data_IF_577203127950
#
_entry.id   IF_577203127950
#
_cell.length_a   1.000
_cell.length_b   1.000
_cell.length_c   1.000
_cell.angle_alpha   90.00
_cell.angle_beta   90.00
_cell.angle_gamma   90.00
#
_symmetry.space_group_name_H-M   'P 1'
#
loop_
_entity.id
_entity.type
_entity.pdbx_description
1 polymer ?
#
# COMPACT_ATOMS: atom_id res chain seq x y z
N UNK A 1 -1.47 23.71 8.20
CA UNK A 1 -1.94 22.83 9.17
C UNK A 1 -3.60 23.12 9.32
N UNK A 2 -4.28 21.59 8.83
CA UNK A 2 -5.97 21.39 8.84
C UNK A 2 -6.28 20.53 10.03
N UNK A 3 -5.87 20.92 11.24
CA UNK A 3 -5.78 20.65 12.39
C UNK A 3 -7.42 20.80 12.72
N UNK A 4 -8.65 21.03 12.31
CA UNK A 4 -9.73 21.40 12.67
C UNK A 4 -10.93 21.49 11.85
N UNK A 5 -10.64 20.60 10.68
CA UNK A 5 -11.65 20.45 9.19
C UNK A 5 -12.73 19.09 10.20
N UNK A 6 -11.96 17.76 10.74
CA UNK A 6 -12.52 16.57 10.93
C UNK A 6 -13.04 16.77 13.07
N UNK A 7 -13.88 17.36 13.17
CA UNK A 7 -14.86 17.42 14.46
C UNK A 7 -15.63 16.40 13.96
N UNK A 8 -15.47 15.06 14.14
CA UNK A 8 -16.78 13.80 13.80
C UNK A 8 -16.46 13.43 15.39
N UNK A 9 -17.46 13.01 16.03
CA UNK A 9 -17.32 12.24 17.16
C UNK A 9 -16.90 10.68 17.13
N UNK A 10 -16.15 9.94 18.06
CA UNK A 10 -15.13 8.74 17.40
C UNK A 10 -14.66 8.88 16.69
N UNK A 11 -14.16 10.09 15.81
CA UNK A 11 -12.74 10.46 14.97
C UNK A 11 -11.63 10.56 15.78
N UNK A 12 -10.51 9.77 15.72
CA UNK A 12 -9.09 10.35 15.98
C UNK A 12 -8.57 10.12 14.55
N UNK A 13 -7.74 11.05 14.50
CA UNK A 13 -6.27 10.67 13.72
C UNK A 13 -5.51 9.65 13.64
N UNK A 14 -5.72 8.84 12.73
CA UNK A 14 -4.26 7.62 13.06
C UNK A 14 -2.86 8.06 12.77
N UNK A 15 -2.01 7.60 13.93
CA UNK A 15 -0.58 7.73 13.43
C UNK A 15 -0.20 7.24 12.25
N UNK A 16 0.66 7.21 11.95
CA UNK A 16 1.52 6.43 10.08
C UNK A 16 1.42 5.30 10.71
N UNK A 17 2.08 4.82 12.14
CA UNK A 17 2.00 3.55 12.30
C UNK A 17 0.93 2.40 12.59
N UNK A 18 -0.42 3.03 12.84
CA UNK A 18 -1.60 2.87 13.14
C UNK A 18 -1.98 2.57 11.67
N UNK A 19 -2.06 3.01 10.57
CA UNK A 19 -1.93 2.98 8.92
C UNK A 19 -1.56 1.62 8.48
N UNK A 20 -0.36 1.33 9.28
CA UNK A 20 -0.24 0.60 8.28
C UNK A 20 -0.28 -0.53 8.50
N UNK A 21 -0.98 -0.98 9.84
CA UNK A 21 -1.79 -2.04 10.27
C UNK A 21 -3.04 -2.31 8.98
N UNK A 22 -3.93 -1.40 8.78
CA UNK A 22 -5.02 -1.48 8.41
C UNK A 22 -5.14 -1.99 6.95
N UNK A 23 -3.95 -1.70 6.67
CA UNK A 23 -3.90 -2.18 4.81
C UNK A 23 -3.29 -3.31 4.76
N UNK A 24 -2.68 -4.66 5.92
CA UNK A 24 -2.38 -5.91 6.37
C UNK A 24 -0.78 -5.57 6.09
N UNK A 25 -0.25 -4.06 5.92
CA UNK A 25 1.26 -4.30 6.44
C UNK A 25 1.66 -3.73 5.04
N UNK A 26 0.89 -3.75 3.95
CA UNK A 26 1.97 -3.62 2.61
C UNK A 26 1.87 -2.15 2.30
N UNK A 27 2.54 -2.05 1.34
CA UNK A 27 3.31 -0.93 1.03
C UNK A 27 2.68 -0.70 -0.23
N UNK A 28 1.35 0.45 -0.17
CA UNK A 28 0.48 0.81 -1.14
C UNK A 28 1.68 1.50 -2.28
N UNK A 29 1.36 1.18 -3.90
CA UNK A 29 2.14 1.90 -4.83
C UNK A 29 1.04 1.68 -6.01
N UNK A 30 1.23 2.50 -6.91
CA UNK A 30 0.36 2.70 -7.95
C UNK A 30 0.83 2.65 -9.13
N UNK A 31 2.87 2.55 -9.08
CA UNK A 31 3.33 2.51 -10.27
C UNK A 31 4.75 0.99 -9.82
N UNK A 32 5.64 0.77 -10.82
CA UNK A 32 6.63 -0.13 -10.09
C UNK A 32 7.87 0.67 -9.35
N UNK A 33 8.11 1.93 -9.93
CA UNK A 33 8.54 2.40 -9.19
C UNK A 33 8.41 2.76 -7.72
N UNK A 34 7.64 2.69 -6.99
CA UNK A 34 7.07 2.90 -5.70
C UNK A 34 8.14 1.59 -4.24
N UNK A 35 7.99 0.66 -5.34
CA UNK A 35 8.18 -0.24 -4.28
C UNK A 35 9.78 -1.09 -4.00
N UNK A 36 11.03 -0.37 -5.06
CA UNK A 36 12.22 -0.38 -4.79
C UNK A 36 12.60 -1.38 -5.82
N UNK A 37 14.17 -1.87 -5.53
CA UNK A 37 14.74 -3.18 -6.31
C UNK A 37 14.00 -4.14 -6.35
N UNK A 38 13.82 -5.14 -7.00
CA UNK A 38 13.44 -5.96 -6.68
C UNK A 38 11.79 -6.69 -6.76
N UNK A 39 11.30 -5.90 -6.33
CA UNK A 39 9.82 -5.52 -6.06
C UNK A 39 8.78 -4.65 -7.37
N UNK A 40 7.40 -4.92 -7.31
CA UNK A 40 7.19 -4.26 -8.65
C UNK A 40 5.28 -3.98 -7.37
N UNK A 41 4.77 -3.29 -8.21
CA UNK A 41 3.37 -2.84 -8.24
C UNK A 41 2.30 -4.06 -8.77
N UNK A 42 2.12 -4.84 -8.22
CA UNK A 42 0.80 -5.89 -8.15
C UNK A 42 -0.35 -5.52 -8.46
N UNK A 43 -1.46 -6.40 -9.60
CA UNK A 43 -2.44 -5.68 -9.88
C UNK A 43 -3.74 -5.48 -9.35
N UNK A 44 -3.04 -5.32 -7.59
CA UNK A 44 -3.59 -4.98 -6.63
C UNK A 44 -3.57 -4.00 -5.89
N UNK A 45 -3.04 -2.94 -6.19
CA UNK A 45 -2.06 -1.67 -5.76
C UNK A 45 -1.32 -1.86 -4.63
N UNK A 46 -0.29 -2.83 -4.46
CA UNK A 46 1.13 -2.87 -3.29
C UNK A 46 1.86 -3.80 -3.86
N UNK A 47 3.17 -3.24 -3.46
CA UNK A 47 4.44 -3.83 -3.35
C UNK A 47 4.64 -5.09 -3.05
N UNK A 48 4.97 -5.97 -3.81
CA UNK A 48 5.81 -7.46 -3.66
C UNK A 48 6.24 -7.59 -4.46
N UNK A 49 7.29 -9.10 -4.22
CA UNK A 49 8.94 -9.58 -4.76
C UNK A 49 8.36 -9.55 -6.15
N UNK A 50 8.87 -9.01 -7.22
CA UNK A 50 9.03 -9.88 -8.58
C UNK A 50 8.55 -11.14 -8.96
N UNK A 51 8.42 -11.70 -9.84
CA UNK A 51 7.99 -12.99 -10.29
C UNK A 51 7.00 -13.97 -9.16
N UNK A 52 6.14 -13.51 -7.73
CA UNK A 52 5.49 -13.44 -6.93
C UNK A 52 4.29 -13.82 -7.13
N UNK A 53 3.42 -15.00 -7.07
CA UNK A 53 2.15 -14.56 -6.90
C UNK A 53 1.46 -14.42 -5.96
N UNK A 54 2.48 -14.43 -4.88
CA UNK A 54 1.78 -14.28 -3.47
C UNK A 54 0.98 -15.91 -2.78
N UNK A 55 0.63 -15.45 -1.81
CA UNK A 55 -0.86 -16.30 -1.41
C UNK A 55 -1.92 -15.83 -2.08
N UNK A 56 -1.92 -14.28 -2.52
CA UNK A 56 -2.82 -13.71 -3.09
C UNK A 56 -3.49 -13.70 -4.51
N UNK A 57 -2.75 -14.63 -5.65
CA UNK A 57 -2.61 -15.20 -6.72
C UNK A 57 -2.65 -13.72 -7.39
N UNK A 58 -1.89 -12.55 -7.29
CA UNK A 58 -1.85 -11.28 -7.86
C UNK A 58 -0.70 -11.23 -8.42
N UNK A 59 -0.40 -10.96 -9.66
CA UNK A 59 1.00 -11.20 -10.38
C UNK A 59 1.75 -9.96 -10.50
N UNK A 60 2.92 -10.24 -9.89
CA UNK A 60 4.00 -9.19 -9.85
C UNK A 60 5.16 -9.46 -10.83
N UNK A 61 4.72 -8.84 -12.52
CA UNK A 61 5.43 -9.15 -13.41
C UNK A 61 6.29 -8.20 -13.97
N UNK A 62 6.57 -6.84 -13.54
CA UNK A 62 6.68 -5.48 -14.31
C UNK A 62 5.72 -4.78 -15.47
N UNK A 63 4.71 -5.94 -15.48
CA UNK A 63 3.51 -5.19 -16.58
C UNK A 63 2.98 -4.07 -16.37
N UNK A 64 2.75 -3.65 -15.05
CA UNK A 64 2.13 -2.75 -14.38
C UNK A 64 2.79 -0.93 -14.50
N UNK A 65 2.61 -0.75 -15.62
CA UNK A 65 3.57 0.73 -15.52
C UNK A 65 2.88 1.63 -14.89
#
# INVERSE_FOLDING_TARGET
MLQNILNFEGVRELKKSEQNSINGGKKQCGINGNCGPGNCCNTAGWCQAFGSHGSTGYLCDGSYV
#
